data_IF_314433137677
#
_entry.id   IF_314433137677
#
_cell.length_a   1.000
_cell.length_b   1.000
_cell.length_c   1.000
_cell.angle_alpha   90.00
_cell.angle_beta   90.00
_cell.angle_gamma   90.00
#
_symmetry.space_group_name_H-M   'P 1'
#
loop_
_entity.id
_entity.type
_entity.pdbx_description
1 polymer ?
#
# COMPACT_ATOMS: atom_id res chain seq x y z
N UNK A 1 -5.56 -16.38 -6.11
CA UNK A 1 -5.91 -15.51 -7.84
C UNK A 1 -6.42 -14.38 -7.56
N UNK A 2 -5.42 -13.30 -6.53
CA UNK A 2 -6.18 -11.78 -7.24
C UNK A 2 -5.77 -11.03 -8.82
N UNK A 3 -6.83 -11.02 -9.10
CA UNK A 3 -6.98 -10.39 -10.43
C UNK A 3 -6.79 -9.29 -10.41
N UNK A 4 -5.31 -9.49 -11.16
CA UNK A 4 -4.86 -8.12 -11.43
C UNK A 4 -5.56 -7.41 -12.37
N UNK A 5 -6.52 -6.58 -11.67
CA UNK A 5 -7.21 -5.23 -12.43
C UNK A 5 -6.33 -4.37 -12.87
N UNK A 6 -5.82 -4.04 -14.01
CA UNK A 6 -5.46 -3.20 -14.14
C UNK A 6 -5.56 -1.99 -14.11
N UNK A 7 -5.77 -0.85 -13.77
CA UNK A 7 -6.45 0.60 -13.24
C UNK A 7 -6.79 0.73 -14.55
N UNK A 8 -8.39 1.77 -14.42
CA UNK A 8 -8.78 2.34 -15.87
C UNK A 8 -8.18 3.77 -16.25
N UNK A 9 -7.31 3.47 -17.73
CA UNK A 9 -6.82 4.48 -18.22
C UNK A 9 -7.67 5.96 -17.82
N UNK A 10 -7.16 6.66 -16.98
CA UNK A 10 -8.08 7.90 -16.64
C UNK A 10 -6.78 9.23 -17.58
N UNK A 11 -7.47 9.94 -18.14
CA UNK A 11 -7.09 11.05 -18.80
C UNK A 11 -5.74 11.65 -17.94
N UNK A 12 -4.40 11.86 -18.85
CA UNK A 12 -3.16 12.25 -18.17
C UNK A 12 -3.21 13.73 -17.61
N UNK A 13 -4.28 14.50 -17.56
CA UNK A 13 -4.16 15.55 -16.72
C UNK A 13 -4.81 15.32 -15.47
N UNK A 14 -5.89 14.58 -15.46
CA UNK A 14 -6.52 14.71 -13.88
C UNK A 14 -5.71 13.03 -13.31
N UNK A 15 -5.02 11.91 -13.71
CA UNK A 15 -4.54 11.16 -13.18
C UNK A 15 -3.50 11.88 -12.81
N UNK A 16 -2.84 13.06 -12.86
CA UNK A 16 -1.52 13.53 -12.47
C UNK A 16 -1.62 13.45 -10.77
N UNK A 17 -2.48 14.00 -10.25
CA UNK A 17 -2.40 14.64 -8.89
C UNK A 17 -2.67 13.09 -8.01
N UNK A 18 -3.87 11.86 -8.35
CA UNK A 18 -3.60 10.62 -8.09
C UNK A 18 -2.11 9.58 -7.69
N UNK A 19 -2.00 10.22 -8.82
CA UNK A 19 -0.44 9.31 -9.51
C UNK A 19 0.78 10.07 -8.34
N UNK A 20 0.68 11.20 -8.28
CA UNK A 20 1.30 12.17 -7.73
C UNK A 20 1.60 11.92 -6.11
N UNK A 21 -0.10 12.33 -5.47
CA UNK A 21 0.09 11.58 -4.19
C UNK A 21 0.04 10.39 -3.39
N UNK A 22 0.13 9.48 -4.60
CA UNK A 22 0.69 8.12 -4.24
C UNK A 22 2.01 7.76 -4.10
N UNK A 23 2.73 8.60 -4.70
CA UNK A 23 4.29 8.66 -5.04
C UNK A 23 5.42 9.62 -3.49
N UNK A 24 4.13 10.77 -3.15
CA UNK A 24 4.30 11.16 -2.05
C UNK A 24 4.06 10.35 -0.58
N UNK A 25 2.75 9.44 -1.04
CA UNK A 25 2.46 8.72 0.10
C UNK A 25 3.58 7.04 0.12
N UNK A 26 4.21 7.18 -0.82
CA UNK A 26 4.91 5.79 -1.18
C UNK A 26 6.60 6.05 -0.40
N UNK A 27 7.00 7.34 0.13
CA UNK A 27 8.48 7.59 0.51
C UNK A 27 8.60 6.81 1.70
N UNK A 28 9.12 6.31 2.27
CA UNK A 28 9.92 6.13 3.30
C UNK A 28 10.47 6.75 4.49
N UNK A 29 10.98 8.06 3.92
CA UNK A 29 11.10 9.30 4.90
C UNK A 29 9.95 10.30 4.01
N UNK A 30 9.01 10.56 5.03
CA UNK A 30 8.25 11.89 5.15
C UNK A 30 8.93 12.74 5.71
N UNK A 31 9.24 13.72 4.23
CA UNK A 31 9.67 15.03 4.80
C UNK A 31 8.89 16.55 4.49
N UNK A 32 8.70 17.34 6.10
CA UNK A 32 7.56 18.02 5.88
C UNK A 32 6.81 18.55 4.65
N UNK A 33 8.15 19.13 3.98
CA UNK A 33 7.80 19.49 2.21
C UNK A 33 6.97 18.73 1.76
N UNK A 34 7.14 17.51 1.82
CA UNK A 34 6.19 15.95 1.50
C UNK A 34 4.93 16.06 1.87
N UNK A 35 4.85 16.43 3.41
CA UNK A 35 3.44 16.52 4.13
C UNK A 35 2.78 17.93 3.28
N UNK A 36 3.05 19.00 3.18
CA UNK A 36 2.46 20.02 2.56
C UNK A 36 1.82 19.82 1.07
N UNK A 37 2.89 19.14 0.37
CA UNK A 37 2.64 18.88 -1.31
C UNK A 37 1.18 17.84 -1.10
N UNK A 38 1.60 16.64 0.31
CA UNK A 38 0.01 15.94 0.63
C UNK A 38 -1.06 17.05 0.41
N UNK A 39 -0.83 17.67 1.57
CA UNK A 39 -2.21 18.66 2.22
C UNK A 39 -2.62 19.65 0.36
N UNK A 40 -1.61 20.21 -0.10
CA UNK A 40 -2.19 20.65 -1.49
C UNK A 40 -2.81 19.95 -2.33
N UNK A 41 -2.67 18.87 -2.45
CA UNK A 41 -2.81 17.55 -3.46
C UNK A 41 -4.76 16.84 -2.83
N UNK A 42 -4.86 17.05 -2.16
CA UNK A 42 -5.58 16.48 -1.29
C UNK A 42 -7.02 18.13 -1.20
N UNK A 43 -6.31 19.24 -1.74
CA UNK A 43 -7.64 20.50 -2.06
C UNK A 43 -7.82 19.95 -3.36
N UNK A 44 -7.53 19.46 -4.10
CA UNK A 44 -7.70 19.31 -5.44
C UNK A 44 -9.13 17.95 -5.52
N UNK A 45 -9.59 18.15 -6.47
CA UNK A 45 -10.61 16.74 -6.29
C UNK A 45 -9.87 15.46 -7.42
N UNK A 46 -9.62 14.74 -6.05
CA UNK A 46 -8.98 13.45 -6.60
C UNK A 46 -10.16 12.35 -6.56
N UNK A 47 -9.84 11.74 -7.41
CA UNK A 47 -10.67 10.12 -7.70
C UNK A 47 -9.74 8.93 -6.67
N UNK A 48 -10.74 9.02 -5.49
CA UNK A 48 -10.33 7.96 -4.40
C UNK A 48 -10.97 6.70 -5.26
N UNK A 49 -11.41 6.26 -5.95
CA UNK A 49 -11.40 4.97 -6.68
C UNK A 49 -10.25 4.69 -7.68
N UNK A 50 -9.90 5.62 -8.28
CA UNK A 50 -8.70 5.23 -9.02
C UNK A 50 -7.05 5.41 -8.44
N UNK A 51 -7.84 6.02 -7.34
CA UNK A 51 -5.91 5.77 -6.12
C UNK A 51 -5.92 4.55 -5.86
N UNK A 52 -7.08 4.06 -5.06
CA UNK A 52 -7.15 2.44 -4.81
C UNK A 52 -6.88 2.06 -5.23
N UNK A 53 -7.52 1.45 -6.56
CA UNK A 53 -6.92 0.83 -7.46
C UNK A 53 -5.70 0.48 -8.27
N UNK A 54 -5.14 1.63 -8.00
CA UNK A 54 -3.99 1.99 -8.57
C UNK A 54 -2.78 1.65 -7.20
N UNK A 55 -3.02 1.79 -6.23
CA UNK A 55 -2.19 1.42 -4.70
C UNK A 55 -2.33 0.15 -4.88
N UNK A 56 -3.58 -0.75 -5.41
CA UNK A 56 -3.94 -1.86 -4.71
C UNK A 56 -3.04 -3.16 -5.93
N UNK A 57 -3.20 -2.50 -6.76
CA UNK A 57 -2.00 -2.85 -8.14
C UNK A 57 -0.78 -3.14 -7.99
N UNK A 58 -0.33 -2.23 -7.79
CA UNK A 58 0.89 -1.62 -6.77
C UNK A 58 1.48 -1.79 -5.59
N UNK A 59 0.64 -2.74 -4.80
CA UNK A 59 1.36 -3.19 -3.49
C UNK A 59 1.39 -1.78 -2.65
N UNK A 60 0.88 -0.77 -2.71
CA UNK A 60 1.50 0.13 -2.15
C UNK A 60 0.53 0.87 -0.87
N UNK A 61 -0.92 0.12 -1.09
CA UNK A 61 -1.97 0.56 0.32
C UNK A 61 -1.49 0.97 1.09
N UNK A 62 -0.49 -0.38 1.87
CA UNK A 62 -0.13 -0.08 3.80
C UNK A 62 0.42 1.13 4.01
N UNK A 63 1.14 1.56 2.70
CA UNK A 63 2.06 2.65 2.50
C UNK A 63 1.30 4.17 2.50
N UNK A 64 0.27 3.95 1.68
CA UNK A 64 -0.67 4.88 1.63
C UNK A 64 -1.80 5.41 2.78
N UNK A 65 -2.43 4.55 3.29
CA UNK A 65 -2.89 4.44 4.43
C UNK A 65 -2.17 4.29 6.07
N UNK A 66 -0.56 4.36 5.95
CA UNK A 66 -0.05 4.71 7.04
C UNK A 66 0.58 6.37 6.92
N UNK A 67 0.95 6.91 5.58
CA UNK A 67 1.50 8.15 4.87
C UNK A 67 -0.26 9.56 5.07
N UNK A 68 -1.12 8.62 4.92
CA UNK A 68 -2.65 9.67 4.98
C UNK A 68 -3.13 9.97 6.30
N UNK A 69 -3.29 8.37 6.93
CA UNK A 69 -2.93 8.78 8.28
C UNK A 69 -1.95 9.46 9.39
N UNK A 70 -1.10 9.43 9.02
CA UNK A 70 0.09 10.48 9.51
C UNK A 70 0.18 11.75 9.37
N UNK A 71 -0.64 12.40 8.23
CA UNK A 71 0.00 13.15 7.54
C UNK A 71 -1.32 14.51 7.47
N UNK A 72 -2.79 14.39 7.15
CA UNK A 72 -3.55 14.76 6.80
C UNK A 72 -5.25 13.50 7.29
N UNK A 73 -5.03 13.27 8.29
CA UNK A 73 -6.60 11.88 8.62
C UNK A 73 -7.95 13.00 8.18
N UNK A 74 -8.04 14.35 9.04
CA UNK A 74 -9.00 14.83 8.57
C UNK A 74 -9.59 15.70 7.06
N UNK A 75 -8.82 15.50 6.22
CA UNK A 75 -8.89 16.13 4.86
C UNK A 75 -9.55 14.54 3.93
N UNK A 76 -9.32 13.43 4.25
CA UNK A 76 -9.63 11.79 3.65
C UNK A 76 -11.01 11.66 4.48
N UNK A 77 -12.43 11.46 3.78
CA UNK A 77 -13.41 10.83 3.93
C UNK A 77 -13.25 9.77 4.50
N UNK A 78 -13.98 9.66 6.06
CA UNK A 78 -13.78 8.32 6.70
C UNK A 78 -14.19 7.11 6.02
N UNK A 79 -15.24 7.12 4.88
CA UNK A 79 -15.54 5.86 4.14
C UNK A 79 -14.31 5.38 3.32
N UNK A 80 -13.24 6.34 3.11
CA UNK A 80 -12.08 6.07 2.31
C UNK A 80 -11.05 5.75 3.05
N UNK A 81 -10.95 6.35 4.67
CA UNK A 81 -9.73 5.39 5.66
C UNK A 81 -10.10 4.16 6.14
N UNK A 82 -11.89 3.95 6.26
CA UNK A 82 -12.53 2.74 6.65
C UNK A 82 -11.93 1.40 5.57
N UNK A 83 -12.04 2.05 4.43
CA UNK A 83 -11.99 1.01 3.21
C UNK A 83 -10.41 0.69 3.15
N UNK A 84 -9.26 1.32 3.37
CA UNK A 84 -8.05 1.60 3.21
C UNK A 84 -7.62 0.79 4.46
N UNK A 85 -8.00 0.86 6.13
CA UNK A 85 -7.92 0.25 7.33
C UNK A 85 -8.03 -1.09 7.06
N UNK A 86 -9.21 -1.63 6.30
CA UNK A 86 -9.97 -3.01 6.05
C UNK A 86 -8.62 -3.73 5.32
N UNK A 87 -7.86 -2.89 3.64
CA UNK A 87 -6.89 -3.50 3.29
C UNK A 87 -5.72 -4.00 4.03
N UNK A 88 -5.12 -2.97 4.71
CA UNK A 88 -4.18 -2.59 5.83
C UNK A 88 -4.03 -4.16 6.40
N UNK A 89 -5.06 -4.13 7.10
CA UNK A 89 -5.54 -5.39 7.78
C UNK A 89 -5.28 -6.70 7.56
N UNK A 90 -5.87 -6.87 6.21
CA UNK A 90 -6.79 -8.09 5.04
C UNK A 90 -4.57 -8.66 4.77
N UNK A 91 -4.35 -7.95 4.80
CA UNK A 91 -2.77 -7.88 3.97
C UNK A 91 -2.04 -8.10 5.47
N UNK A 92 -1.97 -7.82 6.44
CA UNK A 92 -1.52 -8.10 7.84
C UNK A 92 -1.07 -9.69 8.06
N UNK A 93 -3.09 -9.79 7.85
CA UNK A 93 -3.68 -11.08 8.30
C UNK A 93 -2.77 -12.02 7.26
N UNK A 94 -2.88 -11.85 5.82
CA UNK A 94 -2.14 -12.93 4.54
C UNK A 94 -1.16 -13.11 5.09
N UNK A 95 0.17 -12.15 5.37
CA UNK A 95 1.31 -11.82 5.22
C UNK A 95 2.07 -12.84 6.74
N UNK A 96 0.94 -12.77 7.95
CA UNK A 96 1.26 -13.74 9.07
C UNK A 96 0.81 -14.96 8.69
N UNK A 97 0.08 -15.24 7.58
CA UNK A 97 -0.60 -16.82 7.12
C UNK A 97 1.14 -17.02 6.10
N UNK A 98 1.52 -16.39 5.70
CA UNK A 98 2.63 -16.50 4.80
C UNK A 98 3.84 -16.77 5.46
N UNK A 99 3.75 -15.91 6.16
CA UNK A 99 5.27 -16.12 7.73
C UNK A 99 4.91 -17.91 8.44
N UNK A 100 3.78 -17.73 8.62
CA UNK A 100 3.48 -19.13 8.98
C UNK A 100 3.63 -20.20 8.76
N UNK A 101 3.48 -20.22 7.06
CA UNK A 101 3.82 -21.48 6.26
C UNK A 101 5.54 -21.26 5.85
N UNK A 102 6.08 -19.96 5.77
CA UNK A 102 7.55 -20.05 5.55
C UNK A 102 8.02 -20.39 6.78
N UNK A 103 7.78 -20.83 8.19
CA UNK A 103 8.63 -20.85 8.73
C UNK A 103 8.48 -22.31 9.20
N UNK A 104 7.47 -23.12 8.83
CA UNK A 104 7.37 -24.73 8.44
C UNK A 104 8.17 -25.56 7.21
N UNK A 105 8.30 -24.30 6.40
CA UNK A 105 9.29 -24.75 5.19
C UNK A 105 10.78 -24.79 5.42
N UNK A 106 10.90 -23.73 6.43
CA UNK A 106 12.41 -23.47 6.62
C UNK A 106 12.75 -25.04 7.63
N UNK A 107 11.72 -25.15 8.84
CA UNK A 107 11.74 -26.09 9.50
C UNK A 107 12.22 -27.65 8.72
N UNK A 108 11.01 -27.86 7.65
CA UNK A 108 11.27 -28.95 7.10
C UNK A 108 12.65 -28.96 5.96
N UNK A 109 13.17 -28.23 5.64
CA UNK A 109 14.31 -28.16 4.92
C UNK A 109 15.51 -28.41 5.65
N UNK A 110 15.71 -27.30 7.30
CA UNK A 110 16.80 -27.86 8.03
C UNK A 110 16.85 -29.21 8.37
N UNK A 111 15.52 -30.23 8.74
CA UNK A 111 15.42 -31.63 8.68
C UNK A 111 16.17 -32.56 7.82
N UNK A 112 16.37 -32.09 6.64
CA UNK A 112 16.90 -32.46 5.69
C UNK A 112 18.48 -31.68 5.22
N UNK A 113 18.88 -31.12 5.99
CA UNK A 113 20.43 -30.50 6.07
C UNK A 113 20.57 -29.99 5.00
N UNK A 114 19.28 -28.94 4.58
CA UNK A 114 19.25 -28.12 3.09
C UNK A 114 19.55 -26.78 3.88
N UNK A 115 20.72 -25.89 3.59
CA UNK A 115 20.36 -24.10 4.04
C UNK A 115 19.26 -23.65 2.70
N UNK A 116 18.56 -22.92 3.49
CA UNK A 116 17.36 -22.12 2.81
C UNK A 116 17.35 -20.73 3.79
N UNK A 117 17.85 -19.65 2.76
CA UNK A 117 17.65 -18.37 3.24
C UNK A 117 16.22 -17.45 2.61
N UNK A 118 15.22 -17.30 3.00
CA UNK A 118 14.60 -16.55 2.45
C UNK A 118 14.75 -14.91 1.84
N UNK A 119 14.66 -15.14 0.14
CA UNK A 119 15.42 -13.94 -0.29
C UNK A 119 13.85 -13.21 -0.53
N UNK A 120 13.96 -12.46 0.61
CA UNK A 120 12.53 -11.76 0.34
C UNK A 120 11.33 -12.26 1.22
N UNK A 121 11.01 -11.39 2.28
CA UNK A 121 10.01 -12.08 3.71
C UNK A 121 8.40 -11.82 2.85
N UNK A 122 7.43 -12.05 3.63
CA UNK A 122 5.95 -11.68 3.04
C UNK A 122 5.61 -10.71 4.06
N UNK A 123 6.80 -9.85 4.35
CA UNK A 123 6.53 -8.59 5.02
C UNK A 123 7.03 -7.40 4.12
N UNK A 124 7.19 -7.84 2.52
CA UNK A 124 6.84 -6.61 1.83
C UNK A 124 5.86 -6.85 1.22
#
# INVERSE_FOLDING_TARGET
MKTLVKPPIKDSETAGAEIELLLCCSRSHIVPETVERIKTLLQQDIDWTYLIQTAASQGVIPLLYQSLKATCSEAVPEIILTQLRSYYHTNAVHNLLLTQELLKLLELLKEHDIYAIPFKGPYL
#
